data_IF_833189369822
#
_entry.id   IF_833189369822
#
_cell.length_a   1.000
_cell.length_b   1.000
_cell.length_c   1.000
_cell.angle_alpha   90.00
_cell.angle_beta   90.00
_cell.angle_gamma   90.00
#
_symmetry.space_group_name_H-M   'P 1'
#
loop_
_entity.id
_entity.type
_entity.pdbx_description
1 polymer ?
#
# COMPACT_ATOMS: atom_id res chain seq x y z
N UNK A 1 48.42 -45.35 -12.28
CA UNK A 1 48.31 -43.89 -12.92
C UNK A 1 47.55 -43.00 -11.92
N UNK A 2 47.66 -41.86 -11.69
CA UNK A 2 46.64 -41.49 -10.74
C UNK A 2 45.74 -40.57 -11.95
N UNK A 3 44.76 -40.62 -11.01
CA UNK A 3 43.61 -39.62 -12.13
C UNK A 3 42.88 -38.77 -11.50
N UNK A 4 42.01 -37.72 -11.90
CA UNK A 4 41.52 -37.02 -11.11
C UNK A 4 40.50 -36.19 -12.37
N UNK A 5 39.06 -36.24 -11.82
CA UNK A 5 38.42 -35.71 -12.30
C UNK A 5 38.24 -36.61 -13.88
N UNK A 6 38.86 -37.87 -14.30
CA UNK A 6 39.01 -38.14 -15.96
C UNK A 6 40.18 -37.94 -16.04
N UNK A 7 41.12 -36.82 -15.91
CA UNK A 7 42.47 -36.68 -16.27
C UNK A 7 43.67 -37.64 -15.59
N UNK A 8 44.09 -38.04 -16.38
CA UNK A 8 45.53 -39.23 -15.75
C UNK A 8 46.45 -38.31 -15.79
N UNK A 9 47.51 -38.59 -14.55
CA UNK A 9 48.04 -37.97 -13.55
C UNK A 9 49.45 -38.86 -13.51
N UNK A 10 50.79 -38.70 -13.52
CA UNK A 10 51.39 -39.34 -13.44
C UNK A 10 52.40 -38.66 -11.76
N UNK A 11 51.44 -39.07 -10.84
CA UNK A 11 51.86 -38.59 -9.76
C UNK A 11 53.24 -39.51 -9.06
N UNK A 12 54.30 -38.27 -8.35
CA UNK A 12 55.30 -38.93 -7.73
C UNK A 12 55.29 -38.82 -6.50
N UNK A 13 55.22 -37.97 -5.48
CA UNK A 13 54.36 -37.58 -4.40
C UNK A 13 53.20 -37.65 -3.93
N UNK A 14 52.46 -38.15 -3.16
CA UNK A 14 51.22 -38.00 -2.48
C UNK A 14 51.20 -37.78 -1.22
N UNK A 15 51.24 -36.32 -0.45
CA UNK A 15 51.63 -36.02 0.74
C UNK A 15 49.82 -35.72 1.62
N UNK A 16 49.05 -36.65 2.00
CA UNK A 16 47.85 -36.33 3.11
C UNK A 16 48.38 -35.67 4.25
N UNK A 17 47.65 -34.48 4.26
CA UNK A 17 47.70 -33.38 5.37
C UNK A 17 46.21 -33.96 6.16
N UNK A 18 46.19 -34.07 7.43
CA UNK A 18 44.95 -34.24 8.67
C UNK A 18 45.32 -33.26 9.44
N UNK A 19 44.58 -32.03 9.56
CA UNK A 19 44.28 -31.18 10.70
C UNK A 19 42.93 -31.21 11.42
N UNK A 20 43.06 -30.68 12.71
CA UNK A 20 41.92 -30.81 13.85
C UNK A 20 41.95 -29.94 14.64
N UNK A 21 41.16 -29.07 14.22
CA UNK A 21 41.19 -27.47 15.10
C UNK A 21 40.61 -27.75 16.56
N UNK A 22 41.40 -27.00 17.49
CA UNK A 22 41.07 -28.05 19.33
C UNK A 22 40.87 -26.21 20.04
N UNK A 23 39.44 -26.08 20.18
CA UNK A 23 39.39 -24.84 21.20
C UNK A 23 39.57 -25.12 23.03
N UNK A 24 40.77 -24.52 23.38
CA UNK A 24 41.01 -24.27 24.82
C UNK A 24 40.99 -23.43 25.35
N UNK A 25 40.27 -23.40 26.55
CA UNK A 25 40.28 -22.33 27.35
C UNK A 25 41.60 -22.46 28.78
N UNK A 26 42.11 -21.74 29.22
CA UNK A 26 42.79 -21.59 30.08
C UNK A 26 41.80 -21.47 31.77
N UNK A 27 42.44 -22.36 32.58
CA UNK A 27 41.71 -22.22 34.28
C UNK A 27 42.64 -21.92 34.77
N UNK A 28 42.11 -21.17 35.99
CA UNK A 28 42.84 -20.04 37.02
C UNK A 28 44.44 -20.75 37.74
N UNK A 29 44.10 -22.51 37.71
CA UNK A 29 44.96 -22.88 38.11
C UNK A 29 46.39 -23.64 37.15
N UNK A 30 46.48 -22.80 36.18
CA UNK A 30 47.03 -22.98 35.18
C UNK A 30 47.09 -24.13 34.33
N UNK A 31 46.37 -25.12 34.40
CA UNK A 31 45.50 -26.28 33.32
C UNK A 31 45.34 -25.01 32.34
N UNK A 32 44.90 -26.02 31.17
CA UNK A 32 43.69 -26.02 30.11
C UNK A 32 43.21 -27.18 29.89
N UNK A 33 41.40 -26.15 29.27
CA UNK A 33 40.72 -27.69 29.42
C UNK A 33 40.75 -27.33 27.71
N UNK A 34 39.93 -28.60 27.23
CA UNK A 34 40.13 -28.60 25.84
C UNK A 34 38.30 -28.77 25.74
N UNK A 35 37.58 -27.92 25.27
CA UNK A 35 36.14 -27.94 24.78
C UNK A 35 35.70 -28.65 23.73
N UNK A 36 35.96 -28.24 22.43
CA UNK A 36 35.91 -28.64 20.78
C UNK A 36 36.76 -29.02 20.09
N UNK A 37 36.33 -30.04 19.09
CA UNK A 37 37.29 -30.30 18.57
C UNK A 37 36.56 -30.81 17.59
N UNK A 38 37.10 -29.85 16.30
CA UNK A 38 36.74 -29.56 14.57
C UNK A 38 36.91 -30.43 13.88
N UNK A 39 36.59 -31.20 13.54
CA UNK A 39 37.38 -32.15 12.60
C UNK A 39 37.66 -31.08 10.92
N UNK A 40 38.98 -31.01 10.45
CA UNK A 40 38.70 -30.05 9.17
C UNK A 40 39.21 -31.38 7.80
N UNK A 41 38.52 -30.17 6.39
CA UNK A 41 38.73 -31.50 5.17
C UNK A 41 40.39 -31.89 5.11
N UNK A 42 40.21 -32.79 4.57
CA UNK A 42 41.41 -33.45 4.15
C UNK A 42 41.86 -32.45 3.30
N UNK A 43 43.12 -31.96 3.33
CA UNK A 43 44.16 -31.61 2.20
C UNK A 43 45.33 -32.50 1.51
N UNK A 44 45.37 -32.46 0.44
CA UNK A 44 46.38 -33.44 -0.12
C UNK A 44 47.34 -32.89 -0.85
N UNK A 45 48.42 -32.90 -0.80
CA UNK A 45 49.79 -32.19 -1.57
C UNK A 45 50.21 -33.44 -2.91
N UNK A 46 49.93 -32.88 -4.08
CA UNK A 46 50.43 -34.11 -5.39
C UNK A 46 51.69 -33.03 -5.98
N UNK A 47 52.28 -33.95 -5.99
CA UNK A 47 53.61 -33.65 -7.45
C UNK A 47 53.31 -34.65 -8.14
N UNK A 48 54.31 -33.87 -9.31
CA UNK A 48 53.86 -34.99 -10.40
C UNK A 48 54.64 -34.34 -11.79
N UNK A 49 54.10 -35.35 -12.99
CA UNK A 49 54.03 -34.78 -14.33
C UNK A 49 52.81 -35.38 -14.90
N UNK A 50 52.81 -33.95 -15.66
CA UNK A 50 51.79 -34.44 -16.62
C UNK A 50 52.65 -34.68 -18.25
N UNK A 51 52.07 -36.03 -18.50
CA UNK A 51 53.06 -36.28 -19.83
C UNK A 51 52.20 -36.82 -21.05
N UNK A 52 52.82 -36.45 -22.41
CA UNK A 52 51.95 -37.06 -23.21
C UNK A 52 51.36 -35.42 -24.00
N UNK A 53 51.02 -35.84 -25.22
CA UNK A 53 50.52 -34.39 -26.41
C UNK A 53 49.27 -33.87 -25.63
N UNK A 54 48.41 -35.00 -24.83
CA UNK A 54 47.16 -34.48 -24.15
C UNK A 54 47.81 -33.24 -22.90
N UNK A 55 48.78 -33.47 -22.62
CA UNK A 55 48.90 -32.31 -21.14
C UNK A 55 48.66 -31.01 -21.17
N UNK A 56 48.68 -30.42 -22.38
CA UNK A 56 47.93 -28.63 -22.42
C UNK A 56 46.52 -29.02 -22.34
N UNK A 57 45.76 -29.85 -22.58
CA UNK A 57 44.27 -29.88 -22.61
C UNK A 57 44.14 -30.02 -21.04
N UNK A 58 44.67 -31.34 -20.56
CA UNK A 58 44.68 -31.49 -18.80
C UNK A 58 44.86 -29.90 -18.19
N UNK A 59 45.74 -30.01 -18.03
CA UNK A 59 46.34 -28.32 -17.83
C UNK A 59 44.84 -27.44 -17.60
N UNK A 60 44.54 -27.60 -18.86
CA UNK A 60 43.13 -26.64 -19.21
C UNK A 60 41.80 -26.95 -18.34
N UNK A 61 41.83 -28.04 -18.71
CA UNK A 61 40.72 -28.85 -17.81
C UNK A 61 40.82 -28.83 -15.87
N UNK A 62 42.34 -28.37 -15.79
CA UNK A 62 42.52 -28.93 -14.20
C UNK A 62 42.27 -27.16 -13.63
N UNK A 63 42.71 -26.33 -14.61
CA UNK A 63 42.54 -24.87 -14.42
C UNK A 63 41.33 -24.44 -14.67
N UNK A 64 40.21 -24.73 -15.25
CA UNK A 64 39.00 -24.51 -15.60
C UNK A 64 37.79 -25.41 -14.69
N UNK A 65 38.46 -26.75 -14.27
CA UNK A 65 37.81 -27.26 -13.24
C UNK A 65 37.88 -26.29 -11.46
N UNK A 66 39.15 -26.26 -11.50
CA UNK A 66 39.85 -24.90 -10.01
C UNK A 66 38.58 -23.46 -10.03
N UNK A 67 38.81 -23.02 -11.29
CA UNK A 67 38.05 -21.59 -11.26
C UNK A 67 36.48 -21.96 -11.46
N UNK A 68 36.35 -22.87 -11.81
CA UNK A 68 34.84 -23.35 -11.78
C UNK A 68 34.32 -24.19 -10.11
N UNK A 69 34.99 -23.88 -9.12
CA UNK A 69 35.09 -25.16 -8.19
C UNK A 69 34.25 -26.26 -7.98
N UNK A 70 34.68 -26.72 -9.38
CA UNK A 70 34.07 -28.39 -9.61
C UNK A 70 34.51 -29.02 -8.68
N UNK A 71 33.29 -30.33 -7.84
CA UNK A 71 34.15 -31.16 -7.33
C UNK A 71 34.56 -32.35 -7.93
N UNK A 72 35.77 -32.76 -7.57
CA UNK A 72 36.31 -33.73 -8.54
C UNK A 72 36.57 -34.96 -7.44
N UNK A 73 37.19 -36.16 -8.28
CA UNK A 73 37.20 -37.42 -7.63
C UNK A 73 38.74 -37.81 -7.77
N UNK A 74 39.45 -37.84 -7.25
CA UNK A 74 40.53 -38.07 -7.06
C UNK A 74 40.97 -39.50 -6.62
N UNK A 75 41.87 -40.56 -7.94
CA UNK A 75 42.25 -41.67 -7.14
C UNK A 75 43.42 -42.11 -7.63
N UNK A 76 44.14 -42.14 -6.34
CA UNK A 76 45.76 -42.32 -6.91
C UNK A 76 45.63 -43.53 -5.56
N UNK A 77 47.24 -43.77 -4.60
CA UNK A 77 47.51 -44.22 -4.08
C UNK A 77 46.34 -43.93 -2.45
N UNK A 78 46.02 -42.85 -2.37
CA UNK A 78 45.15 -42.01 -1.53
C UNK A 78 44.09 -42.06 -2.46
N UNK A 79 42.59 -42.22 -2.27
CA UNK A 79 41.41 -41.70 -2.59
C UNK A 79 40.49 -40.43 -1.78
N UNK A 80 39.90 -39.54 -2.85
CA UNK A 80 39.27 -38.22 -2.15
C UNK A 80 37.86 -38.15 -3.19
N UNK A 81 36.98 -38.60 -2.68
CA UNK A 81 35.52 -37.79 -3.74
C UNK A 81 35.02 -36.66 -3.68
N UNK A 82 35.18 -35.75 -2.67
CA UNK A 82 35.07 -34.66 -2.74
C UNK A 82 36.02 -33.78 -2.42
N UNK A 83 36.61 -33.70 -3.66
CA UNK A 83 38.05 -32.89 -3.52
C UNK A 83 37.90 -31.63 -4.43
N UNK A 84 38.43 -30.96 -4.45
CA UNK A 84 38.43 -29.40 -4.91
C UNK A 84 39.97 -28.63 -4.92
N UNK A 85 40.28 -28.31 -6.35
CA UNK A 85 41.72 -28.06 -6.55
C UNK A 85 41.86 -26.20 -5.54
N UNK A 86 42.42 -26.19 -4.97
CA UNK A 86 42.65 -24.84 -4.06
C UNK A 86 43.69 -24.01 -4.90
N UNK A 87 44.89 -24.98 -5.23
CA UNK A 87 45.81 -24.68 -6.28
C UNK A 87 46.71 -25.45 -7.03
N UNK A 88 46.63 -24.74 -8.25
CA UNK A 88 47.85 -25.47 -8.99
C UNK A 88 48.95 -24.95 -9.85
N UNK A 89 49.79 -25.56 -9.87
CA UNK A 89 51.51 -24.73 -10.11
C UNK A 89 51.89 -25.46 -11.13
N UNK A 90 52.32 -25.28 -12.62
CA UNK A 90 52.80 -26.04 -13.37
C UNK A 90 53.84 -25.67 -13.72
N UNK A 91 55.58 -25.87 -14.31
CA UNK A 91 56.71 -25.66 -14.70
C UNK A 91 56.40 -26.82 -15.87
N UNK A 92 57.08 -26.07 -17.20
CA UNK A 92 57.75 -26.60 -17.86
C UNK A 92 59.64 -26.50 -18.01
N UNK A 93 60.22 -27.65 -17.61
CA UNK A 93 61.39 -27.90 -17.37
C UNK A 93 62.07 -28.74 -19.04
N UNK A 94 62.93 -28.20 -19.49
CA UNK A 94 63.58 -28.55 -21.06
C UNK A 94 63.98 -30.29 -20.64
N UNK A 95 64.20 -30.68 -19.24
CA UNK A 95 64.24 -32.14 -18.98
C UNK A 95 62.66 -32.71 -19.46
N UNK A 96 61.81 -32.26 -19.73
CA UNK A 96 60.59 -32.72 -19.90
C UNK A 96 59.63 -32.07 -21.07
N UNK A 97 60.27 -32.53 -22.59
CA UNK A 97 60.02 -31.90 -23.67
C UNK A 97 58.56 -32.17 -24.54
N UNK A 98 58.28 -33.65 -23.36
CA UNK A 98 56.66 -33.31 -23.70
C UNK A 98 56.05 -33.32 -22.99
N UNK A 99 56.21 -32.90 -21.87
CA UNK A 99 54.76 -32.70 -20.74
C UNK A 99 55.06 -31.24 -19.69
N UNK A 100 55.00 -31.59 -18.75
CA UNK A 100 55.23 -30.69 -17.27
C UNK A 100 55.01 -31.02 -16.03
N UNK A 101 55.98 -30.65 -14.77
CA UNK A 101 55.77 -30.79 -13.85
C UNK A 101 54.17 -30.10 -13.21
N UNK A 102 53.68 -30.20 -12.20
CA UNK A 102 52.82 -30.03 -11.46
C UNK A 102 53.20 -30.42 -10.15
N UNK A 103 52.86 -29.35 -9.19
CA UNK A 103 52.32 -28.71 -8.27
C UNK A 103 50.98 -28.62 -7.77
N UNK A 104 50.08 -29.70 -7.52
CA UNK A 104 48.62 -29.69 -6.61
C UNK A 104 48.54 -29.79 -5.69
N UNK A 105 47.17 -28.77 -5.27
CA UNK A 105 46.55 -29.08 -4.04
C UNK A 105 45.28 -29.08 -3.88
N UNK A 106 44.76 -30.25 -3.46
CA UNK A 106 43.49 -30.46 -3.44
C UNK A 106 42.44 -30.59 -1.49
N UNK A 107 41.62 -29.97 -1.59
CA UNK A 107 40.72 -29.96 -0.48
C UNK A 107 39.77 -30.66 -0.24
N UNK A 108 39.52 -31.70 0.61
CA UNK A 108 38.09 -32.22 1.07
C UNK A 108 36.96 -31.20 0.96
N UNK A 109 35.76 -31.26 0.68
CA UNK A 109 35.07 -30.33 1.01
C UNK A 109 33.82 -31.51 1.60
N UNK A 110 33.19 -30.81 2.61
CA UNK A 110 31.80 -31.55 3.06
C UNK A 110 30.81 -31.01 2.38
N UNK A 111 29.84 -31.91 1.29
CA UNK A 111 28.68 -31.37 1.21
C UNK A 111 27.64 -31.83 2.03
N UNK A 112 27.08 -30.59 2.63
CA UNK A 112 25.76 -30.84 3.90
C UNK A 112 24.75 -30.86 2.74
N UNK A 113 23.95 -31.63 3.10
CA UNK A 113 22.72 -31.85 2.56
C UNK A 113 21.77 -31.31 3.79
N UNK A 114 21.19 -29.85 2.60
CA UNK A 114 20.28 -28.89 3.93
C UNK A 114 19.19 -29.47 3.93
N UNK A 115 19.42 -30.08 5.38
CA UNK A 115 18.02 -30.51 5.99
C UNK A 115 16.30 -29.90 5.77
N UNK A 116 16.52 -28.83 5.46
CA UNK A 116 15.37 -27.69 5.09
C UNK A 116 15.13 -28.42 3.82
N UNK A 117 14.14 -29.11 3.49
CA UNK A 117 13.04 -29.37 2.76
C UNK A 117 12.12 -27.66 2.73
N UNK A 118 12.65 -27.10 1.68
CA UNK A 118 12.02 -25.43 2.03
C UNK A 118 10.95 -25.36 2.30
N UNK A 119 10.90 -24.33 2.97
CA UNK A 119 9.36 -24.31 3.37
C UNK A 119 8.49 -23.88 2.43
N UNK A 120 7.39 -24.73 2.74
CA UNK A 120 6.43 -24.57 1.46
C UNK A 120 5.80 -22.72 1.18
N UNK A 121 6.41 -22.84 -0.01
CA UNK A 121 6.38 -21.17 -1.35
C UNK A 121 5.39 -20.25 -0.54
N UNK A 122 4.99 -19.70 0.29
CA UNK A 122 3.81 -18.90 0.65
C UNK A 122 2.53 -18.95 -0.58
N UNK A 123 2.29 -19.69 -0.20
CA UNK A 123 0.66 -20.06 -1.01
C UNK A 123 -0.27 -19.00 -0.85
N UNK A 124 0.00 -17.86 -2.23
CA UNK A 124 -0.94 -17.08 -2.56
C UNK A 124 -2.41 -17.47 -2.04
N UNK A 125 -2.86 -17.55 -1.36
CA UNK A 125 -4.29 -17.80 -0.46
C UNK A 125 -5.40 -17.27 -2.02
N UNK A 126 -5.99 -18.33 -2.89
CA UNK A 126 -6.41 -17.85 -4.13
C UNK A 126 -7.71 -16.45 -3.25
N UNK A 127 -7.54 -15.80 -3.76
CA UNK A 127 -8.24 -14.53 -3.51
C UNK A 127 -9.80 -14.92 -4.45
N UNK A 128 -10.63 -15.56 -3.70
CA UNK A 128 -11.83 -15.66 -3.95
C UNK A 128 -12.40 -14.48 -4.52
N UNK A 129 -13.05 -14.24 -5.77
CA UNK A 129 -13.39 -13.66 -6.58
C UNK A 129 -14.46 -12.76 -5.99
N UNK A 130 -14.51 -11.46 -5.64
CA UNK A 130 -14.76 -10.48 -4.49
C UNK A 130 -16.76 -10.70 -5.43
N UNK A 131 -17.53 -11.12 -4.88
CA UNK A 131 -18.70 -11.41 -5.08
C UNK A 131 -19.30 -10.00 -5.04
N UNK A 132 -20.10 -9.28 -5.95
CA UNK A 132 -20.58 -7.95 -5.90
C UNK A 132 -21.55 -7.83 -5.80
N UNK A 133 -22.20 -9.37 -5.52
CA UNK A 133 -23.80 -9.17 -4.40
C UNK A 133 -23.88 -8.36 -3.48
N UNK A 134 -23.66 -7.33 -2.99
CA UNK A 134 -23.89 -6.48 -1.87
C UNK A 134 -24.72 -5.67 -2.08
N UNK A 135 -26.66 -6.43 -1.82
CA UNK A 135 -27.08 -5.01 -1.75
C UNK A 135 -27.06 -3.89 -0.48
N UNK A 136 -26.76 -2.67 -1.01
CA UNK A 136 -26.83 -1.64 -0.07
C UNK A 136 -28.05 -1.98 0.82
N UNK A 137 -28.11 -2.08 2.15
CA UNK A 137 -29.02 -1.90 2.84
C UNK A 137 -29.49 -0.79 2.65
N UNK A 138 -30.67 0.35 2.48
CA UNK A 138 -30.90 1.95 2.55
C UNK A 138 -32.06 2.11 3.77
N UNK A 139 -32.11 0.83 4.45
CA UNK A 139 -33.49 1.01 5.22
C UNK A 139 -33.36 1.67 6.64
N UNK A 140 -31.89 2.23 6.37
CA UNK A 140 -32.14 3.48 7.51
C UNK A 140 -31.49 4.46 7.05
N UNK A 141 -31.99 5.37 6.31
CA UNK A 141 -31.42 6.77 6.20
C UNK A 141 -32.48 7.64 7.17
N UNK A 142 -31.95 8.03 8.49
CA UNK A 142 -33.17 9.20 9.00
C UNK A 142 -33.20 10.18 8.23
N UNK A 143 -34.73 10.25 8.01
CA UNK A 143 -34.98 11.51 7.22
C UNK A 143 -35.04 12.79 8.12
N UNK A 144 -34.46 14.10 8.01
CA UNK A 144 -34.21 15.11 9.04
C UNK A 144 -35.50 15.40 8.76
N UNK A 145 -36.04 16.15 10.26
CA UNK A 145 -37.44 16.85 9.99
C UNK A 145 -37.56 18.19 9.82
N UNK A 146 -36.46 18.74 9.20
CA UNK A 146 -36.42 20.14 8.92
C UNK A 146 -35.04 20.42 7.72
N UNK A 147 -34.59 21.32 7.01
CA UNK A 147 -34.20 21.56 6.47
C UNK A 147 -33.71 23.29 6.39
N UNK A 148 -32.59 23.57 6.37
CA UNK A 148 -32.06 25.17 6.73
C UNK A 148 -31.55 25.36 5.16
N UNK A 149 -32.41 26.28 4.66
CA UNK A 149 -32.29 26.35 2.97
C UNK A 149 -31.04 27.38 2.95
N UNK A 150 -30.68 27.38 2.07
CA UNK A 150 -28.78 28.09 1.31
C UNK A 150 -29.31 29.15 0.40
N UNK A 151 -28.10 29.91 0.09
CA UNK A 151 -28.71 30.79 -1.06
C UNK A 151 -28.63 29.95 -2.44
N UNK A 152 -29.53 29.75 -3.33
CA UNK A 152 -30.03 30.01 -4.40
C UNK A 152 -30.61 28.22 -4.47
N UNK A 153 -31.53 27.65 -3.25
CA UNK A 153 -32.13 26.76 -3.30
C UNK A 153 -33.63 27.06 -3.96
N UNK A 154 -33.88 26.26 -4.49
CA UNK A 154 -35.42 26.21 -5.07
C UNK A 154 -36.56 24.76 -4.49
N UNK A 155 -37.47 25.03 -4.76
CA UNK A 155 -38.33 23.66 -3.77
C UNK A 155 -38.39 22.66 -4.45
N UNK A 156 -37.97 22.69 -6.15
CA UNK A 156 -37.60 21.69 -6.42
C UNK A 156 -35.98 20.54 -6.14
N UNK A 157 -35.29 21.50 -5.95
CA UNK A 157 -34.17 21.27 -5.03
C UNK A 157 -33.83 20.53 -4.54
N UNK A 158 -34.45 20.94 -3.41
CA UNK A 158 -34.99 20.44 -1.74
C UNK A 158 -35.93 19.20 -1.77
N UNK A 159 -36.86 19.36 -2.56
CA UNK A 159 -37.48 18.25 -2.76
C UNK A 159 -37.18 16.80 -3.42
N UNK A 160 -36.07 17.33 -4.47
CA UNK A 160 -35.29 16.01 -4.57
C UNK A 160 -34.40 15.61 -3.65
N UNK A 161 -33.70 16.48 -3.08
CA UNK A 161 -32.74 16.01 -2.36
C UNK A 161 -33.45 15.12 -0.92
N UNK A 162 -34.59 15.89 -0.42
CA UNK A 162 -35.90 14.49 0.67
C UNK A 162 -36.28 13.58 -0.12
N UNK A 163 -36.19 13.35 -1.45
CA UNK A 163 -37.46 12.38 -2.21
C UNK A 163 -38.22 12.04 -1.90
N UNK A 164 -39.14 14.28 -1.57
CA UNK A 164 -40.95 14.08 -1.55
C UNK A 164 -40.89 14.91 -3.02
N UNK A 165 -42.06 15.22 -3.05
CA UNK A 165 -43.13 16.03 -3.86
C UNK A 165 -42.59 18.07 -3.45
N UNK A 166 -42.23 18.41 -4.52
CA UNK A 166 -42.45 19.82 -4.53
C UNK A 166 -43.89 20.23 -3.91
N UNK A 167 -45.02 20.06 -4.50
CA UNK A 167 -46.07 20.24 -3.90
C UNK A 167 -46.42 20.17 -2.20
N UNK A 168 -46.21 18.75 -2.13
CA UNK A 168 -46.31 18.50 -0.66
C UNK A 168 -45.33 19.36 0.47
N UNK A 169 -43.84 19.64 -0.24
CA UNK A 169 -43.07 20.31 0.58
C UNK A 169 -43.95 21.65 1.04
N UNK A 170 -44.26 22.81 0.05
CA UNK A 170 -45.04 23.78 0.14
C UNK A 170 -46.28 23.41 0.84
N UNK A 171 -47.12 22.36 0.83
CA UNK A 171 -48.35 22.24 1.94
C UNK A 171 -47.72 22.22 3.72
N UNK A 172 -46.73 21.56 3.72
CA UNK A 172 -46.18 21.47 4.78
C UNK A 172 -45.88 23.17 5.64
N UNK A 173 -45.16 23.99 4.36
CA UNK A 173 -44.74 24.78 4.92
C UNK A 173 -45.84 26.41 4.37
N UNK A 174 -46.86 26.77 4.62
CA UNK A 174 -47.85 27.01 4.56
C UNK A 174 -47.66 28.93 4.73
N UNK A 175 -46.64 29.12 5.63
CA UNK A 175 -46.32 30.18 5.74
C UNK A 175 -45.45 31.21 4.77
N UNK A 176 -44.75 30.54 3.72
CA UNK A 176 -43.90 30.85 2.43
C UNK A 176 -44.95 30.68 1.42
N UNK A 177 -44.91 31.98 0.51
CA UNK A 177 -45.48 31.70 -0.74
C UNK A 177 -45.42 30.88 -1.75
N UNK A 178 -45.97 29.42 -2.25
CA UNK A 178 -46.05 28.58 -3.07
C UNK A 178 -45.36 29.08 -4.52
N UNK A 179 -45.58 29.86 -4.91
CA UNK A 179 -44.93 30.55 -5.91
C UNK A 179 -43.62 31.08 -6.28
N UNK A 180 -43.30 31.34 -5.19
CA UNK A 180 -41.66 32.05 -5.54
C UNK A 180 -40.71 31.07 -4.72
N UNK A 181 -39.33 30.90 -4.97
CA UNK A 181 -38.43 30.07 -4.28
C UNK A 181 -38.00 30.61 -3.03
N UNK A 182 -37.92 29.48 -1.86
CA UNK A 182 -37.83 29.43 -0.21
C UNK A 182 -36.78 30.89 -0.01
N UNK A 183 -36.49 31.53 1.01
CA UNK A 183 -35.21 32.26 0.79
C UNK A 183 -34.66 31.79 1.79
N UNK A 184 -32.97 31.88 1.58
CA UNK A 184 -32.27 31.95 2.15
C UNK A 184 -32.41 31.75 3.59
N UNK A 185 -31.97 30.83 4.45
CA UNK A 185 -31.84 31.31 6.24
C UNK A 185 -32.64 30.65 6.70
N UNK A 186 -33.87 30.59 5.82
CA UNK A 186 -35.26 29.46 6.95
C UNK A 186 -34.98 28.58 6.90
N UNK A 187 -35.59 27.76 8.18
CA UNK A 187 -36.15 26.49 8.21
C UNK A 187 -37.43 25.95 7.61
N UNK A 188 -36.96 24.84 6.61
CA UNK A 188 -38.41 23.92 6.05
C UNK A 188 -38.25 22.87 6.95
N UNK A 189 -39.89 22.83 7.39
CA UNK A 189 -40.48 21.48 8.11
C UNK A 189 -40.30 20.33 6.69
N UNK A 190 -39.75 19.14 7.16
CA UNK A 190 -39.71 17.96 5.90
C UNK A 190 -40.82 17.02 7.16
N UNK A 191 -41.94 16.75 6.44
CA UNK A 191 -42.75 15.35 6.67
C UNK A 191 -43.80 15.49 7.71
N UNK A 192 -44.23 17.08 8.30
CA UNK A 192 -44.94 17.21 9.16
C UNK A 192 -46.08 18.67 8.55
N UNK A 193 -46.95 19.07 8.89
CA UNK A 193 -47.89 20.25 9.14
C UNK A 193 -47.03 20.99 9.88
N UNK A 194 -46.56 22.27 9.38
CA UNK A 194 -46.09 22.97 10.13
C UNK A 194 -47.13 23.72 11.19
N UNK A 195 -47.03 23.00 12.52
CA UNK A 195 -48.04 23.75 13.41
C UNK A 195 -47.53 25.28 13.63
N UNK A 196 -48.68 26.04 13.76
CA UNK A 196 -48.33 27.80 14.10
C UNK A 196 -47.92 27.89 15.56
N UNK A 197 -46.60 27.84 15.67
CA UNK A 197 -46.21 28.79 16.44
C UNK A 197 -44.82 29.64 16.09
N UNK A 198 -44.72 30.61 16.66
CA UNK A 198 -45.58 31.72 17.30
C UNK A 198 -45.01 33.55 16.86
N UNK A 199 -46.05 33.87 16.93
CA UNK A 199 -46.21 35.52 16.36
C UNK A 199 -45.83 35.87 18.03
N UNK A 200 -45.07 36.82 17.58
CA UNK A 200 -44.76 37.29 18.66
C UNK A 200 -45.24 38.65 18.53
N UNK A 201 -46.65 38.88 19.09
CA UNK A 201 -47.29 39.89 19.50
C UNK A 201 -46.52 41.26 19.96
N UNK A 202 -46.02 42.09 19.70
CA UNK A 202 -46.18 43.28 20.55
C UNK A 202 -47.34 44.32 19.91
N UNK A 203 -48.27 44.26 20.62
CA UNK A 203 -49.23 45.29 20.36
C UNK A 203 -48.33 46.52 21.00
N UNK A 204 -48.93 47.61 20.29
CA UNK A 204 -48.69 49.38 21.06
C UNK A 204 -48.18 50.43 20.28
N UNK A 205 -49.31 50.51 19.32
CA UNK A 205 -49.13 52.22 19.11
C UNK A 205 -48.58 53.07 18.36
N UNK A 206 -48.84 53.52 16.90
CA UNK A 206 -48.53 55.31 16.98
C UNK A 206 -48.64 55.44 15.33
N UNK A 207 -49.37 55.57 14.76
CA UNK A 207 -49.08 56.49 13.46
C UNK A 207 -48.32 56.69 12.94
N UNK A 208 -47.69 56.74 12.06
CA UNK A 208 -46.96 56.63 10.88
C UNK A 208 -46.44 56.28 10.09
N UNK A 209 -47.51 56.30 8.58
CA UNK A 209 -47.40 55.32 7.64
C UNK A 209 -45.69 55.01 7.09
N UNK A 210 -45.17 54.00 8.05
CA UNK A 210 -43.85 53.37 7.68
C UNK A 210 -43.61 52.73 6.52
N UNK A 211 -42.97 53.40 5.61
CA UNK A 211 -42.48 52.95 4.24
C UNK A 211 -40.69 52.82 4.43
N UNK A 212 -40.97 51.30 3.36
CA UNK A 212 -39.78 50.88 3.44
C UNK A 212 -39.37 50.58 1.66
N UNK A 213 -38.07 50.99 1.64
CA UNK A 213 -37.59 50.76 0.42
C UNK A 213 -36.62 49.56 -0.27
N UNK A 214 -36.97 49.30 -0.45
CA UNK A 214 -36.58 47.92 -1.13
C UNK A 214 -35.25 47.46 -1.48
N UNK A 215 -34.20 46.62 -0.86
CA UNK A 215 -32.91 46.59 -1.27
C UNK A 215 -33.01 45.19 -2.78
N UNK A 216 -31.57 45.45 -3.36
CA UNK A 216 -31.47 44.59 -4.54
C UNK A 216 -31.61 43.32 -4.04
N UNK A 217 -32.56 42.26 -4.26
CA UNK A 217 -32.51 40.92 -3.55
C UNK A 217 -33.73 40.83 -3.42
N UNK A 218 -34.50 42.04 -2.61
CA UNK A 218 -35.59 41.38 -1.47
C UNK A 218 -37.05 40.96 -2.45
N UNK A 219 -37.11 40.09 -1.53
CA UNK A 219 -38.69 39.56 -2.46
C UNK A 219 -39.84 40.30 -1.10
N UNK A 220 -40.91 40.21 -1.28
CA UNK A 220 -42.25 40.07 -0.72
C UNK A 220 -42.39 39.51 0.72
N UNK A 221 -41.51 37.93 0.46
CA UNK A 221 -41.07 37.20 1.83
C UNK A 221 -40.09 37.71 2.64
N UNK A 222 -39.02 38.00 2.05
CA UNK A 222 -38.11 38.81 3.17
C UNK A 222 -38.39 40.01 3.88
N UNK A 223 -38.80 40.97 2.92
CA UNK A 223 -39.47 42.07 3.62
C UNK A 223 -40.61 41.89 4.84
N UNK A 224 -41.50 40.75 4.44
CA UNK A 224 -42.43 40.61 5.32
C UNK A 224 -41.71 40.16 6.13
N UNK A 225 -41.04 39.27 6.66
CA UNK A 225 -40.31 38.41 7.44
C UNK A 225 -39.46 39.44 8.46
N UNK A 226 -38.63 40.24 7.50
CA UNK A 226 -37.75 41.52 8.22
C UNK A 226 -38.58 42.29 8.99
N UNK A 227 -39.89 42.44 9.07
CA UNK A 227 -40.85 43.81 9.45
C UNK A 227 -41.97 42.57 10.41
N UNK A 228 -41.87 41.51 10.53
CA UNK A 228 -42.57 40.66 11.71
C UNK A 228 -44.54 40.59 10.56
N UNK A 229 -44.48 40.81 9.58
CA UNK A 229 -46.00 40.74 9.10
C UNK A 229 -46.10 39.85 8.11
N UNK A 230 -47.36 39.56 7.31
CA UNK A 230 -47.37 38.16 6.75
C UNK A 230 -47.18 38.64 5.25
N UNK A 231 -46.77 38.05 4.57
CA UNK A 231 -46.67 38.73 2.68
C UNK A 231 -47.87 39.10 2.06
N UNK A 232 -48.76 38.54 2.55
CA UNK A 232 -50.68 38.49 2.26
C UNK A 232 -51.24 40.29 2.94
N UNK A 233 -50.03 40.18 4.27
CA UNK A 233 -50.74 41.65 4.78
C UNK A 233 -50.03 42.99 4.55
N UNK A 234 -48.41 42.60 3.48
CA UNK A 234 -48.07 43.38 3.29
C UNK A 234 -48.42 43.79 2.03
N UNK A 235 -48.74 42.86 1.17
CA UNK A 235 -49.36 42.74 -0.62
C UNK A 235 -50.72 44.03 -0.36
N UNK A 236 -51.85 43.50 0.84
CA UNK A 236 -52.90 43.74 1.15
C UNK A 236 -52.44 45.56 1.40
N UNK A 237 -51.51 45.57 2.09
CA UNK A 237 -51.03 47.35 2.92
C UNK A 237 -50.66 48.50 1.39
N UNK A 238 -50.33 47.37 -0.13
CA UNK A 238 -49.68 47.77 -1.19
C UNK A 238 -50.56 47.31 -2.25
N UNK A 239 -51.88 47.65 -2.53
CA UNK A 239 -52.59 47.61 -3.69
C UNK A 239 -52.18 48.60 -4.93
N UNK A 240 -51.43 48.97 -5.18
CA UNK A 240 -50.99 49.23 -6.54
C UNK A 240 -50.07 48.96 -7.17
N UNK A 241 -49.75 47.93 -6.16
CA UNK A 241 -48.25 47.26 -6.47
C UNK A 241 -49.05 45.61 -6.81
N UNK A 242 -48.53 45.11 -8.09
CA UNK A 242 -48.98 43.89 -8.44
C UNK A 242 -48.37 42.80 -7.73
N UNK A 243 -48.92 41.83 -6.74
CA UNK A 243 -48.79 40.79 -6.25
C UNK A 243 -47.97 39.72 -6.36
N UNK A 244 -48.20 39.70 -7.98
CA UNK A 244 -47.20 38.65 -8.35
C UNK A 244 -46.11 39.64 -9.61
N UNK A 245 -45.76 40.62 -9.26
CA UNK A 245 -45.01 41.09 -9.78
C UNK A 245 -43.37 41.20 -8.33
N UNK A 246 -41.94 40.79 -9.48
CA UNK A 246 -41.27 41.03 -8.39
C UNK A 246 -40.81 42.36 -7.73
N UNK A 247 -40.50 42.38 -7.15
CA UNK A 247 -40.03 43.79 -5.84
C UNK A 247 -38.95 44.27 -6.74
N UNK A 248 -39.07 45.20 -7.55
CA UNK A 248 -37.28 45.99 -7.88
C UNK A 248 -36.66 46.88 -6.61
N UNK A 249 -35.62 47.51 -6.60
CA UNK A 249 -34.49 47.62 -5.82
C UNK A 249 -34.93 48.93 -6.03
N UNK A 250 -34.99 49.85 -5.09
CA UNK A 250 -35.69 51.22 -4.91
C UNK A 250 -37.50 50.86 -4.86
N UNK A 251 -37.99 50.25 -4.42
CA UNK A 251 -39.46 50.40 -4.27
C UNK A 251 -39.88 50.51 -3.44
N UNK A 252 -40.56 51.42 -2.97
CA UNK A 252 -41.27 51.81 -1.14
C UNK A 252 -42.45 51.06 -1.39
N UNK A 253 -42.58 50.28 -0.63
CA UNK A 253 -43.25 49.71 0.59
C UNK A 253 -43.80 50.12 1.67
N UNK A 254 -45.36 49.78 1.64
CA UNK A 254 -46.28 50.43 3.07
C UNK A 254 -46.36 49.47 3.93
N UNK A 255 -45.43 49.39 4.92
CA UNK A 255 -44.84 48.13 5.82
C UNK A 255 -46.20 48.06 7.24
N UNK A 256 -46.73 49.51 7.76
CA UNK A 256 -47.57 49.81 8.73
C UNK A 256 -48.54 50.66 8.22
#
# INVERSE_FOLDING_TARGET
MSRLGGVELFVTSEEPEYSVQVSSHNIEKGGSITDHIQKEGVTLHLEGLLLGPQAANYRHRLVAAMNGGKVLQYVGRNSMVNAVITSLRTSHDYSIANGMSFSLTLKEIQLVKVAYKGLPGKSQAALKAKSRSGKRNTSYLPTPKEHLIRTGQTWETIAKSYQVDSYQLRTWNPHLDPNFPPPAGMVLSIGKKATKQQQGQNTGAQNAIRTYTVRAGETWNTVAFLHGISVLELQARNPNINPRSWLREGMVLKID
#
